data_IF_956432076663
#
_entry.id   IF_956432076663
#
_cell.length_a   1.000
_cell.length_b   1.000
_cell.length_c   1.000
_cell.angle_alpha   90.00
_cell.angle_beta   90.00
_cell.angle_gamma   90.00
#
_symmetry.space_group_name_H-M   'P 1'
#
loop_
_entity.id
_entity.type
_entity.pdbx_description
1 polymer ?
#
# COMPACT_ATOMS: atom_id res chain seq x y z
N UNK A 1 -2.73 3.64 4.66
CA UNK A 1 -2.86 2.83 3.14
C UNK A 1 -1.06 2.36 3.16
N UNK A 2 -0.56 3.30 3.58
CA UNK A 2 0.74 3.34 3.47
C UNK A 2 1.70 2.36 4.23
N UNK A 3 1.36 1.73 5.59
CA UNK A 3 2.09 1.09 6.18
C UNK A 3 1.75 -0.57 6.21
N UNK A 4 0.38 -0.58 6.14
CA UNK A 4 -0.32 -1.96 5.35
C UNK A 4 0.73 -2.51 3.95
N UNK A 5 0.93 -1.75 3.09
CA UNK A 5 1.41 -2.05 1.67
C UNK A 5 3.11 -1.86 2.20
N UNK A 6 3.53 -1.06 3.08
CA UNK A 6 4.95 -1.18 3.21
C UNK A 6 5.31 -2.30 4.33
N UNK A 7 4.21 -2.77 5.27
CA UNK A 7 4.66 -3.87 5.89
C UNK A 7 4.58 -5.44 4.69
N UNK A 8 3.67 -5.42 3.91
CA UNK A 8 3.52 -6.40 2.91
C UNK A 8 4.83 -6.38 1.97
N UNK A 9 5.52 -5.30 1.32
CA UNK A 9 6.92 -4.94 0.83
C UNK A 9 8.04 -5.08 1.51
N UNK A 10 8.14 -5.23 3.03
CA UNK A 10 8.93 -5.70 3.60
C UNK A 10 8.62 -7.01 3.93
N UNK A 11 7.51 -7.79 4.30
CA UNK A 11 7.73 -9.38 4.63
C UNK A 11 7.96 -9.83 3.02
N UNK A 12 7.67 -9.24 1.45
CA UNK A 12 7.84 -9.88 0.27
C UNK A 12 9.40 -10.38 0.19
N UNK A 13 10.39 -11.62 -0.36
CA UNK A 13 11.40 -11.86 -0.44
C UNK A 13 12.18 -11.08 -1.31
N UNK A 14 11.69 -10.25 -2.29
CA UNK A 14 12.20 -10.16 -3.79
C UNK A 14 11.44 -9.00 -4.62
N UNK A 15 12.05 -8.14 -4.04
CA UNK A 15 11.03 -6.87 -5.13
C UNK A 15 11.88 -6.61 -6.65
N UNK A 16 12.36 -7.38 -6.91
CA UNK A 16 12.80 -7.67 -8.43
C UNK A 16 11.32 -9.17 -9.06
N UNK A 17 10.71 -9.57 -7.97
CA UNK A 17 9.46 -10.53 -8.25
C UNK A 17 8.06 -9.52 -8.34
N UNK A 18 8.39 -8.90 -7.29
CA UNK A 18 6.89 -7.51 -7.36
C UNK A 18 7.18 -6.54 -8.74
N UNK A 19 8.33 -6.39 -8.84
CA UNK A 19 8.26 -5.11 -9.65
C UNK A 19 8.05 -6.21 -10.85
N UNK A 20 8.27 -7.03 -11.18
CA UNK A 20 8.44 -8.35 -12.64
C UNK A 20 6.79 -8.93 -12.47
N UNK A 21 5.90 -8.47 -11.48
CA UNK A 21 4.45 -8.70 -11.57
C UNK A 21 3.68 -7.30 -11.62
N UNK A 22 4.05 -6.53 -11.35
CA UNK A 22 3.59 -5.19 -10.83
C UNK A 22 3.84 -4.37 -11.94
N UNK A 23 5.12 -4.18 -12.21
CA UNK A 23 5.38 -3.44 -13.09
C UNK A 23 6.05 -2.00 -12.49
N UNK A 24 5.87 -1.62 -11.32
CA UNK A 24 6.42 -1.07 -10.42
C UNK A 24 7.86 -1.04 -10.50
N UNK A 25 8.18 0.41 -10.88
CA UNK A 25 10.23 0.33 -10.65
C UNK A 25 10.54 -0.45 -9.39
N UNK A 26 11.56 -0.58 -9.12
CA UNK A 26 12.44 -0.93 -7.82
C UNK A 26 12.62 -0.16 -6.70
N UNK A 27 12.97 1.25 -7.91
CA UNK A 27 13.75 2.94 -7.13
C UNK A 27 12.42 2.96 -6.35
N UNK A 28 10.75 2.87 -7.05
CA UNK A 28 9.68 3.61 -6.26
C UNK A 28 9.01 2.61 -5.17
N UNK A 29 9.36 1.31 -5.32
CA UNK A 29 8.92 0.73 -4.25
C UNK A 29 10.03 0.60 -2.98
N UNK A 30 11.51 0.83 -2.99
CA UNK A 30 12.83 1.21 -2.17
C UNK A 30 12.37 2.25 -1.53
N UNK A 31 11.88 3.14 -2.08
CA UNK A 31 11.77 5.15 -1.60
C UNK A 31 10.23 4.67 -0.74
N UNK A 32 9.13 4.10 -1.42
CA UNK A 32 8.52 3.57 -0.54
C UNK A 32 8.47 3.00 0.92
N UNK A 33 9.24 1.93 0.56
CA UNK A 33 9.77 1.01 1.70
C UNK A 33 10.89 1.96 2.55
N UNK A 34 11.45 3.01 2.50
CA UNK A 34 11.85 3.99 3.53
C UNK A 34 11.26 4.49 3.83
N UNK A 35 9.91 4.91 3.21
CA UNK A 35 8.83 5.85 3.80
C UNK A 35 9.34 7.51 3.43
N UNK A 36 10.41 7.84 2.37
CA UNK A 36 10.81 8.74 1.46
C UNK A 36 9.65 9.44 0.83
N UNK A 37 8.69 8.48 0.14
CA UNK A 37 7.25 8.41 -0.55
C UNK A 37 6.53 8.40 0.03
N UNK A 38 5.76 8.80 0.74
CA UNK A 38 4.21 8.61 1.49
C UNK A 38 3.38 9.04 0.25
N UNK A 39 2.95 8.35 -0.44
CA UNK A 39 2.04 8.81 -1.59
C UNK A 39 2.83 8.28 -3.42
N UNK A 40 2.09 7.08 -3.51
CA UNK A 40 2.43 6.23 -4.48
C UNK A 40 1.30 6.62 -5.51
N UNK A 41 1.39 6.29 -6.65
CA UNK A 41 0.33 6.44 -8.27
C UNK A 41 -0.64 5.38 -7.70
N UNK A 42 -1.62 6.05 -8.16
CA UNK A 42 -2.88 4.80 -7.46
C UNK A 42 -2.83 4.10 -8.06
N UNK A 43 -2.49 3.65 -9.57
CA UNK A 43 -2.48 2.56 -10.50
C UNK A 43 -0.95 1.41 -10.05
N UNK A 44 0.26 2.28 -9.22
CA UNK A 44 0.70 1.48 -8.55
C UNK A 44 0.42 0.47 -7.71
N UNK A 45 -0.30 1.56 -6.56
CA UNK A 45 -1.42 0.96 -5.49
C UNK A 45 -1.96 -0.16 -6.02
N UNK A 46 -2.66 -0.06 -6.56
CA UNK A 46 -3.02 -0.94 -7.57
C UNK A 46 -2.54 -2.11 -7.70
N UNK A 47 -1.80 -2.10 -8.50
CA UNK A 47 -1.32 -3.07 -9.06
C UNK A 47 -0.54 -3.89 -7.84
N UNK A 48 -0.01 -3.13 -7.03
CA UNK A 48 0.36 -3.89 -5.58
C UNK A 48 -0.44 -4.77 -4.99
N UNK A 49 -2.07 -4.06 -4.66
CA UNK A 49 -2.84 -4.70 -3.85
C UNK A 49 -3.75 -5.66 -4.58
N UNK A 50 -3.73 -5.46 -5.98
CA UNK A 50 -4.17 -6.96 -6.61
C UNK A 50 -2.86 -8.26 -5.87
N UNK A 51 -1.65 -8.02 -6.40
CA UNK A 51 -0.69 -8.89 -6.21
C UNK A 51 -0.56 -9.61 -5.16
N UNK A 52 -0.71 -8.15 -3.36
CA UNK A 52 -0.97 -8.84 -2.46
C UNK A 52 -2.14 -9.05 -1.85
N UNK A 53 -3.29 -9.08 -2.60
CA UNK A 53 -4.49 -9.46 -2.29
C UNK A 53 -4.82 -8.65 -0.96
N UNK A 54 -4.26 -7.19 -1.45
CA UNK A 54 -4.81 -6.45 0.03
C UNK A 54 -6.62 -5.61 -0.92
N UNK A 55 -7.63 -5.84 -0.11
CA UNK A 55 -8.88 -5.01 -0.55
C UNK A 55 -8.83 -3.85 -0.16
N UNK A 56 -8.80 -3.14 -0.98
CA UNK A 56 -8.94 -1.19 -0.63
C UNK A 56 -10.63 -1.20 0.04
N UNK A 57 -11.13 -1.48 1.26
CA UNK A 57 -12.63 -0.84 1.35
C UNK A 57 -12.07 0.44 1.56
N UNK A 58 -12.98 1.40 1.22
CA UNK A 58 -13.42 2.60 1.94
C UNK A 58 -14.41 2.33 3.44
N UNK A 59 -12.94 3.16 4.46
CA UNK A 59 -13.73 3.24 5.44
C UNK A 59 -14.74 4.36 5.65
N UNK A 60 -16.13 3.13 6.28
CA UNK A 60 -17.47 3.98 6.05
C UNK A 60 -16.77 4.77 7.53
N UNK A 61 -17.32 6.45 7.27
CA UNK A 61 -16.95 7.05 8.10
C UNK A 61 -17.75 6.61 9.67
N UNK A 62 -16.84 6.50 10.54
CA UNK A 62 -17.65 5.99 11.68
C UNK A 62 -18.39 6.99 12.46
N UNK A 63 -19.57 7.44 12.35
CA UNK A 63 -20.05 9.14 12.81
C UNK A 63 -19.70 8.51 14.20
N UNK A 64 -18.87 9.64 14.64
CA UNK A 64 -18.79 9.60 16.28
C UNK A 64 -19.93 9.74 16.96
N UNK A 65 -20.10 8.59 17.55
CA UNK A 65 -21.28 8.44 18.34
C UNK A 65 -20.92 9.94 19.31
N UNK A 66 -22.17 10.33 19.13
CA UNK A 66 -22.56 11.75 20.09
C UNK A 66 -22.55 11.01 21.73
N UNK A 67 -21.97 11.69 21.99
CA UNK A 67 -21.88 11.60 24.01
C UNK A 67 -22.94 12.41 24.32
N UNK A 68 -24.26 12.10 24.59
CA UNK A 68 -25.19 13.12 25.03
C UNK A 68 -24.69 13.18 26.84
N UNK A 69 -24.71 14.15 27.06
CA UNK A 69 -24.50 14.67 28.81
C UNK A 69 -25.28 15.77 29.14
#
# INVERSE_FOLDING_TARGET
>A
MTDLLRAALLDAPSLNAIQKATGVRRQTLASFMRGEQVSIHLASADALAEYFGVVCTRPTPTKPKGKGA
#
